data_IF_159982451336
#
_entry.id   IF_159982451336
#
_cell.length_a   1.000
_cell.length_b   1.000
_cell.length_c   1.000
_cell.angle_alpha   90.00
_cell.angle_beta   90.00
_cell.angle_gamma   90.00
#
_symmetry.space_group_name_H-M   'P 1'
#
loop_
_entity.id
_entity.type
_entity.pdbx_description
1 polymer ?
#
# COMPACT_ATOMS: atom_id res chain seq x y z
N UNK A 1 -4.06 4.77 6.34
CA UNK A 1 -3.50 4.81 7.61
C UNK A 1 -3.36 3.50 8.51
N UNK A 2 -1.98 2.87 9.08
CA UNK A 2 -2.13 1.86 9.54
C UNK A 2 -2.81 1.99 10.74
N UNK A 3 -3.84 1.44 11.36
CA UNK A 3 -4.32 0.84 12.41
C UNK A 3 -3.98 1.00 13.49
N UNK A 4 -2.76 0.77 13.77
CA UNK A 4 -2.00 0.63 15.08
C UNK A 4 -2.16 2.63 15.57
N UNK A 5 -1.71 2.52 14.18
CA UNK A 5 -1.15 4.49 13.90
C UNK A 5 -2.43 5.40 14.82
N UNK A 6 -3.64 5.09 14.08
CA UNK A 6 -5.02 5.79 14.29
C UNK A 6 -5.09 5.17 16.03
N UNK A 7 -5.20 4.24 16.19
CA UNK A 7 -5.41 3.71 17.47
C UNK A 7 -4.49 4.93 18.82
N UNK A 8 -3.07 4.66 18.21
CA UNK A 8 -2.32 5.43 18.53
C UNK A 8 -2.61 7.04 19.09
N UNK A 9 -3.20 7.50 18.04
CA UNK A 9 -3.53 9.12 18.43
C UNK A 9 -5.05 9.11 18.97
N UNK A 10 -5.83 7.76 18.72
CA UNK A 10 -7.13 7.99 19.82
C UNK A 10 -6.73 8.08 21.41
N UNK A 11 -5.48 7.32 21.60
CA UNK A 11 -5.07 7.30 23.31
C UNK A 11 -4.56 8.58 23.91
N UNK A 12 -4.38 8.97 22.91
CA UNK A 12 -3.57 10.74 22.95
C UNK A 12 -4.97 11.98 22.93
N UNK A 13 -6.56 11.36 23.26
CA UNK A 13 -7.68 12.10 22.67
C UNK A 13 -7.51 12.54 21.14
N UNK A 14 -7.00 12.55 20.43
CA UNK A 14 -7.19 12.68 18.85
C UNK A 14 -7.93 12.06 17.92
N UNK A 15 -8.94 12.56 17.55
CA UNK A 15 -9.62 11.85 16.60
C UNK A 15 -8.85 12.26 14.99
N UNK A 16 -8.50 11.16 14.72
CA UNK A 16 -8.39 11.35 13.37
C UNK A 16 -9.07 10.98 12.00
N UNK A 17 -9.67 12.27 11.54
CA UNK A 17 -10.59 11.64 10.12
C UNK A 17 -9.58 11.42 8.57
N UNK A 18 -10.37 10.17 8.60
CA UNK A 18 -9.28 9.84 7.46
C UNK A 18 -10.22 10.73 5.94
N UNK A 19 -9.75 10.72 5.10
CA UNK A 19 -9.99 10.90 3.44
C UNK A 19 -9.33 10.77 2.35
N UNK A 20 -10.44 10.67 1.65
CA UNK A 20 -9.80 10.41 0.51
C UNK A 20 -10.19 10.87 -1.04
N UNK A 21 -9.15 10.91 -1.38
CA UNK A 21 -8.83 11.71 -2.82
C UNK A 21 -8.21 11.80 -3.64
N UNK A 22 -7.93 12.10 -4.68
CA UNK A 22 -7.15 12.20 -6.12
C UNK A 22 -7.16 13.31 -6.62
N UNK A 23 -5.60 14.14 -7.10
CA UNK A 23 -5.68 14.87 -8.14
C UNK A 23 -7.10 15.32 -9.52
N UNK A 24 -7.22 13.49 -9.84
CA UNK A 24 -8.12 13.76 -10.89
C UNK A 24 -9.56 13.67 -10.33
N UNK A 25 -10.25 14.16 -9.03
CA UNK A 25 -11.09 14.38 -8.36
C UNK A 25 -10.93 15.33 -7.58
N UNK A 26 -9.88 16.33 -8.03
CA UNK A 26 -9.55 17.66 -6.60
C UNK A 26 -9.47 17.10 -5.47
N UNK A 27 -9.00 16.06 -5.32
CA UNK A 27 -9.32 15.51 -3.17
C UNK A 27 -10.88 15.47 -3.26
N UNK A 28 -11.12 15.36 -3.67
CA UNK A 28 -12.81 15.14 -3.63
C UNK A 28 -13.67 13.79 -3.60
N UNK A 29 -13.87 13.15 -2.45
CA UNK A 29 -14.20 11.25 -2.99
C UNK A 29 -14.95 10.93 -1.28
N UNK A 30 -14.53 10.61 -0.34
CA UNK A 30 -14.49 10.16 1.26
C UNK A 30 -14.21 10.99 1.78
N UNK A 31 -15.21 11.32 2.93
CA UNK A 31 -14.78 11.79 3.86
C UNK A 31 -14.97 10.81 5.45
N UNK A 32 -14.49 10.85 6.50
CA UNK A 32 -14.42 10.82 7.86
C UNK A 32 -15.09 12.31 8.00
N UNK A 33 -15.99 12.25 8.84
CA UNK A 33 -16.98 12.65 9.76
C UNK A 33 -17.03 12.75 11.35
N UNK A 34 -16.93 14.11 11.74
CA UNK A 34 -16.87 13.95 13.64
C UNK A 34 -18.15 12.50 13.95
N UNK A 35 -17.54 11.65 15.01
CA UNK A 35 -18.65 10.91 15.32
C UNK A 35 -18.79 9.54 14.28
N UNK A 36 -18.24 9.67 12.88
CA UNK A 36 -18.24 8.89 11.84
C UNK A 36 -17.32 7.75 12.18
N UNK A 37 -16.02 7.94 12.70
CA UNK A 37 -15.00 7.28 12.80
C UNK A 37 -15.15 5.41 12.54
N UNK A 38 -14.77 4.26 11.85
CA UNK A 38 -14.60 3.23 11.89
C UNK A 38 -13.44 2.60 11.64
N UNK A 39 -12.75 2.06 12.69
CA UNK A 39 -11.63 1.71 12.16
C UNK A 39 -11.43 0.53 10.82
N UNK A 40 -10.59 0.65 10.11
CA UNK A 40 -10.02 0.26 9.08
C UNK A 40 -11.12 0.43 7.86
N UNK A 41 -12.26 1.55 7.80
CA UNK A 41 -12.89 2.69 7.08
C UNK A 41 -12.23 3.77 6.98
N UNK A 42 -12.74 4.49 5.70
CA UNK A 42 -12.20 5.75 5.74
C UNK A 42 -13.10 7.05 6.26
N UNK A 43 -14.94 6.69 5.45
CA UNK A 43 -15.85 7.45 5.33
C UNK A 43 -16.59 7.25 4.17
N UNK A 44 -18.06 7.89 4.34
CA UNK A 44 -18.66 8.23 3.33
C UNK A 44 -18.77 8.98 2.32
N UNK A 45 -18.91 8.91 0.89
CA UNK A 45 -18.72 9.57 0.17
C UNK A 45 -19.48 10.95 0.42
N UNK A 46 -18.22 11.80 0.00
CA UNK A 46 -18.81 13.13 0.08
C UNK A 46 -20.22 14.02 -0.86
N UNK A 47 -20.68 14.81 -0.73
CA UNK A 47 -22.02 14.87 -0.90
C UNK A 47 -22.39 15.12 -3.02
N UNK A 48 -22.78 14.56 -3.50
CA UNK A 48 -22.72 14.78 -4.76
C UNK A 48 -21.67 13.30 -5.74
N UNK A 49 -21.22 12.50 -4.88
CA UNK A 49 -20.34 11.78 -5.36
C UNK A 49 -21.39 10.44 -5.23
N UNK A 50 -20.98 10.04 -6.55
CA UNK A 50 -21.40 8.49 -6.85
C UNK A 50 -20.49 7.64 -6.97
N UNK A 51 -20.46 6.51 -6.13
CA UNK A 51 -19.21 5.36 -6.12
C UNK A 51 -19.82 4.19 -6.48
N UNK A 52 -19.35 3.84 -7.25
CA UNK A 52 -19.22 1.72 -7.53
C UNK A 52 -18.07 1.32 -7.33
N UNK A 53 -18.43 0.03 -7.30
CA UNK A 53 -17.45 -1.33 -7.53
C UNK A 53 -17.09 -1.82 -8.32
N UNK A 54 -16.42 -1.95 -9.09
CA UNK A 54 -16.38 -2.58 -10.51
C UNK A 54 -16.37 -4.10 -10.27
N UNK A 55 -16.31 -5.37 -10.78
CA UNK A 55 -15.98 -6.61 -10.93
C UNK A 55 -14.72 -6.73 -10.89
N UNK A 56 -14.11 -6.01 -11.00
CA UNK A 56 -12.11 -6.47 -10.80
C UNK A 56 -12.21 -5.78 -9.25
N UNK A 57 -13.00 -5.15 -8.60
CA UNK A 57 -12.68 -4.36 -7.27
C UNK A 57 -12.35 -3.03 -7.54
N UNK A 58 -12.00 -2.51 -8.36
CA UNK A 58 -12.02 -1.26 -8.82
C UNK A 58 -12.98 0.20 -8.42
N UNK A 59 -12.10 0.54 -7.44
CA UNK A 59 -13.64 1.80 -6.62
C UNK A 59 -13.48 2.69 -8.06
N UNK A 60 -14.70 2.95 -8.28
CA UNK A 60 -14.77 4.42 -9.22
C UNK A 60 -15.60 5.55 -9.14
N UNK A 61 -15.31 6.62 -9.36
CA UNK A 61 -16.19 7.62 -8.43
C UNK A 61 -16.84 8.77 -9.65
N UNK A 62 -18.06 9.21 -9.49
CA UNK A 62 -18.10 10.37 -10.28
C UNK A 62 -18.93 11.48 -9.60
N UNK A 63 -18.37 12.56 -10.32
CA UNK A 63 -19.25 14.10 -8.91
C UNK A 63 -18.20 15.10 -10.01
N UNK A 64 -18.97 16.17 -9.73
CA UNK A 64 -18.66 17.57 -10.32
C UNK A 64 -17.34 17.54 -9.93
N UNK A 65 -16.96 17.43 -9.14
CA UNK A 65 -14.91 17.94 -9.03
C UNK A 65 -14.06 16.81 -9.69
N UNK A 66 -14.54 15.70 -10.83
CA UNK A 66 -14.21 14.53 -11.67
C UNK A 66 -13.22 15.96 -12.85
N UNK A 67 -12.06 15.64 -12.95
CA UNK A 67 -11.00 16.67 -14.16
C UNK A 67 -11.76 16.66 -15.40
N UNK A 68 -11.47 17.36 -16.35
CA UNK A 68 -11.85 17.41 -17.48
C UNK A 68 -10.90 16.33 -18.27
N UNK A 69 -9.80 16.39 -18.16
CA UNK A 69 -8.90 15.18 -18.64
C UNK A 69 -7.46 15.81 -18.36
N UNK A 70 -6.56 14.96 -18.96
CA UNK A 70 -5.19 15.25 -19.19
C UNK A 70 -4.93 16.07 -20.32
N UNK A 71 -4.26 17.26 -19.78
CA UNK A 71 -3.50 18.02 -21.07
C UNK A 71 -2.65 17.58 -22.11
N UNK A 72 -3.53 17.85 -23.84
CA UNK A 72 -2.81 17.37 -24.59
C UNK A 72 -2.82 15.56 -24.72
N UNK A 73 -3.63 15.35 -23.54
CA UNK A 73 -3.41 13.59 -23.58
C UNK A 73 -5.23 12.76 -23.76
N UNK A 74 -5.88 13.11 -24.65
CA UNK A 74 -6.93 12.59 -24.96
C UNK A 74 -7.37 11.65 -24.91
N UNK A 75 -6.26 10.22 -25.26
CA UNK A 75 -6.52 8.79 -25.10
C UNK A 75 -6.16 8.72 -23.47
N UNK A 76 -5.29 9.03 -22.75
CA UNK A 76 -5.54 8.57 -21.57
C UNK A 76 -6.35 9.31 -20.63
N UNK A 77 -7.02 10.28 -21.17
CA UNK A 77 -8.51 11.25 -19.99
C UNK A 77 -9.54 9.49 -21.13
N UNK A 78 -9.19 9.42 -21.97
CA UNK A 78 -10.50 8.20 -22.53
C UNK A 78 -10.63 6.90 -21.73
N UNK A 79 -8.72 6.73 -21.56
CA UNK A 79 -8.81 5.31 -20.53
C UNK A 79 -9.06 5.58 -19.46
N UNK A 80 -8.79 7.18 -19.09
CA UNK A 80 -9.05 7.32 -17.37
C UNK A 80 -10.99 7.20 -16.85
N UNK A 81 -11.64 7.12 -18.04
CA UNK A 81 -12.70 7.60 -17.83
C UNK A 81 -14.11 6.80 -18.27
N UNK A 82 -14.65 6.05 -17.66
CA UNK A 82 -15.46 5.15 -18.13
C UNK A 82 -16.72 6.08 -19.22
N UNK A 83 -16.82 5.41 -19.68
CA UNK A 83 -17.95 5.41 -21.11
C UNK A 83 -19.06 6.37 -20.55
N UNK A 84 -19.70 6.36 -19.40
CA UNK A 84 -20.52 7.17 -18.70
C UNK A 84 -19.82 7.62 -17.30
N UNK A 85 -18.89 8.05 -17.73
CA UNK A 85 -17.91 9.44 -16.69
C UNK A 85 -17.49 8.87 -15.29
N UNK A 86 -17.59 7.67 -14.72
CA UNK A 86 -16.87 7.34 -13.71
C UNK A 86 -15.43 7.66 -14.02
N UNK A 87 -14.77 8.16 -13.02
CA UNK A 87 -13.30 8.04 -12.80
C UNK A 87 -12.66 6.68 -12.39
N UNK A 88 -12.20 6.07 -13.14
CA UNK A 88 -11.30 4.75 -12.62
C UNK A 88 -9.99 5.18 -12.15
N UNK A 89 -10.30 5.34 -10.33
CA UNK A 89 -9.38 5.54 -9.63
C UNK A 89 -7.89 4.48 -9.63
N UNK A 90 -8.27 3.42 -10.18
CA UNK A 90 -6.62 2.61 -10.18
C UNK A 90 -6.94 1.80 -8.84
N UNK A 91 -7.88 2.23 -7.86
CA UNK A 91 -7.43 1.88 -6.15
C UNK A 91 -8.47 0.51 -6.45
N UNK A 92 -8.05 -0.44 -5.76
CA UNK A 92 -8.69 -1.88 -5.12
C UNK A 92 -9.66 -0.88 -3.96
N UNK A 93 -11.25 -1.42 -3.87
CA UNK A 93 -11.38 -1.06 -2.28
C UNK A 93 -13.00 -2.27 -2.63
N UNK A 94 -13.90 -2.30 -1.17
CA UNK A 94 -14.63 -2.84 -0.87
C UNK A 94 -15.84 -1.18 -0.02
N UNK A 95 -17.13 -1.66 -0.06
CA UNK A 95 -18.01 -0.58 0.97
C UNK A 95 -18.88 -1.52 1.71
N UNK A 96 -18.87 -1.07 2.76
CA UNK A 96 -19.58 -1.28 4.14
C UNK A 96 -21.54 -1.22 3.47
N UNK A 97 -22.61 -1.77 4.27
CA UNK A 97 -23.98 -1.22 4.34
C UNK A 97 -24.06 0.07 4.55
N UNK A 98 -23.04 0.73 5.36
CA UNK A 98 -22.78 2.57 5.37
C UNK A 98 -22.95 3.02 4.36
N UNK A 99 -22.09 2.86 3.07
CA UNK A 99 -21.26 3.49 2.06
C UNK A 99 -19.53 3.91 2.90
N UNK A 100 -19.32 3.79 3.91
CA UNK A 100 -18.22 3.63 3.54
C UNK A 100 -16.81 3.01 3.33
N UNK A 101 -15.95 3.47 2.35
CA UNK A 101 -15.37 2.59 1.91
C UNK A 101 -13.78 2.56 2.80
N UNK A 102 -13.20 1.50 1.93
CA UNK A 102 -12.01 0.64 2.71
C UNK A 102 -11.42 0.58 1.27
N UNK A 103 -9.63 0.86 1.36
CA UNK A 103 -8.94 0.71 0.55
C UNK A 103 -8.18 -0.78 0.49
N UNK A 104 -7.91 -1.65 -0.42
CA UNK A 104 -7.12 -2.69 -0.10
C UNK A 104 -6.38 -2.84 -1.27
N UNK A 105 -5.99 -1.93 -2.02
CA UNK A 105 -4.03 -1.67 -3.26
C UNK A 105 -4.77 -0.84 -3.85
N UNK A 106 -3.80 -0.99 -5.01
CA UNK A 106 -3.32 -0.67 -6.29
C UNK A 106 -3.99 -1.44 -7.65
N UNK A 107 -4.30 -1.22 -8.28
CA UNK A 107 -4.53 -2.53 -9.45
C UNK A 107 -3.47 -2.95 -10.08
N UNK A 108 -2.41 -1.39 -10.08
CA UNK A 108 -1.08 -1.71 -10.48
C UNK A 108 -0.26 -2.14 -10.23
N UNK A 109 -0.71 -2.23 -9.10
CA UNK A 109 0.96 -2.62 -7.96
C UNK A 109 0.30 -3.91 -7.58
N UNK A 110 -0.66 -4.95 -7.60
CA UNK A 110 -0.79 -5.73 -7.40
C UNK A 110 -0.01 -6.93 -8.51
N UNK A 111 0.79 -7.59 -7.94
CA UNK A 111 1.49 -8.77 -9.05
C UNK A 111 1.14 -10.34 -8.80
N UNK A 112 1.46 -11.11 -9.73
CA UNK A 112 1.17 -12.33 -9.98
C UNK A 112 2.83 -12.95 -9.40
N UNK A 113 2.57 -14.24 -8.53
CA UNK A 113 3.31 -14.96 -7.98
C UNK A 113 3.66 -15.81 -9.08
N UNK A 114 4.92 -16.65 -9.09
CA UNK A 114 5.12 -17.88 -10.02
C UNK A 114 4.57 -18.91 -9.81
N UNK A 115 3.77 -19.36 -8.98
CA UNK A 115 2.40 -20.14 -8.73
C UNK A 115 0.82 -18.86 -9.72
N UNK A 116 1.28 -18.19 -9.78
CA UNK A 116 -0.33 -17.38 -10.67
C UNK A 116 -1.06 -17.03 -10.04
N UNK A 117 -1.08 -16.62 -8.36
CA UNK A 117 -1.62 -15.94 -7.45
C UNK A 117 -1.37 -14.32 -7.49
N UNK A 118 -2.24 -14.02 -7.36
CA UNK A 118 -2.31 -12.47 -7.72
C UNK A 118 -2.24 -11.86 -5.85
N UNK A 119 -1.31 -11.19 -5.53
CA UNK A 119 -0.74 -10.46 -4.33
C UNK A 119 -1.20 -9.31 -4.63
N UNK A 120 -2.12 -8.35 -2.98
CA UNK A 120 -1.39 -7.03 -2.88
C UNK A 120 -1.23 -6.70 -1.63
N UNK A 121 0.14 -6.08 -1.94
CA UNK A 121 1.36 -5.37 -1.02
C UNK A 121 1.02 -4.60 -0.35
N UNK A 122 -0.31 -3.26 -0.55
CA UNK A 122 -0.57 -2.54 0.59
C UNK A 122 -1.06 -2.91 1.92
N UNK A 123 -2.01 -4.20 1.96
CA UNK A 123 -2.59 -4.75 3.45
C UNK A 123 -1.02 -5.17 3.76
N UNK A 124 0.09 -5.80 3.14
CA UNK A 124 0.88 -6.26 3.38
C UNK A 124 1.96 -5.58 4.67
N UNK A 125 2.29 -4.38 3.39
CA UNK A 125 3.31 -3.34 3.47
C UNK A 125 2.43 -2.49 5.05
N UNK A 126 1.59 -2.55 5.19
CA UNK A 126 0.78 -1.48 6.38
C UNK A 126 1.03 -2.72 7.65
N UNK A 127 1.09 -3.91 7.52
CA UNK A 127 1.42 -4.51 8.39
C UNK A 127 2.45 -4.34 9.12
N UNK A 128 3.52 -4.67 7.95
CA UNK A 128 4.86 -4.66 8.59
C UNK A 128 5.04 -3.18 8.34
N UNK A 129 4.81 -2.07 8.33
CA UNK A 129 5.05 -1.07 9.40
C UNK A 129 4.70 -0.65 10.63
N UNK A 130 3.83 -1.67 11.30
CA UNK A 130 3.64 -1.27 12.96
C UNK A 130 4.65 -1.78 13.47
N UNK A 131 5.52 -2.66 12.60
CA UNK A 131 7.11 -2.89 13.53
C UNK A 131 7.80 -1.69 13.87
N UNK A 132 8.38 -1.33 15.47
CA UNK A 132 8.70 -0.04 15.70
C UNK A 132 10.31 0.14 14.66
N UNK A 133 10.56 -0.81 14.77
CA UNK A 133 12.17 -0.32 13.68
C UNK A 133 12.15 -0.40 12.35
N UNK A 134 11.13 -0.58 11.71
CA UNK A 134 10.30 -0.65 10.14
C UNK A 134 10.60 0.92 9.79
N UNK A 135 11.29 1.74 8.73
CA UNK A 135 10.78 3.13 8.79
C UNK A 135 10.08 3.04 7.44
N UNK A 136 10.27 2.53 6.82
CA UNK A 136 10.24 2.33 5.26
C UNK A 136 9.99 0.36 4.98
N UNK A 137 8.59 0.29 3.88
CA UNK A 137 8.53 -0.95 3.77
C UNK A 137 8.26 -1.04 1.99
N UNK A 138 8.83 -2.22 1.50
CA UNK A 138 8.10 -2.52 0.10
C UNK A 138 7.84 -4.01 -0.07
N UNK A 139 6.81 -4.29 -0.45
CA UNK A 139 6.54 -5.71 -0.96
C UNK A 139 6.60 -5.75 -2.22
N UNK A 140 7.37 -6.66 -2.72
CA UNK A 140 7.87 -7.58 -4.21
C UNK A 140 7.76 -8.40 -4.43
N UNK A 141 7.63 -9.41 -5.44
CA UNK A 141 7.34 -10.89 -5.65
C UNK A 141 6.45 -10.62 -6.88
N UNK A 142 6.81 -10.25 -8.22
CA UNK A 142 6.41 -10.74 -9.33
C UNK A 142 7.54 -11.79 -10.14
N UNK A 143 6.46 -13.06 -10.74
CA UNK A 143 7.76 -13.85 -10.75
C UNK A 143 8.12 -14.57 -9.75
N UNK A 144 8.04 -14.05 -8.78
CA UNK A 144 8.65 -14.99 -7.53
C UNK A 144 7.68 -16.16 -6.80
N UNK A 145 8.03 -17.48 -6.08
CA UNK A 145 7.47 -18.58 -5.83
C UNK A 145 6.71 -18.01 -4.60
N UNK A 146 6.98 -16.75 -3.85
CA UNK A 146 6.61 -16.38 -2.32
C UNK A 146 7.09 -14.50 -2.63
N UNK A 147 5.90 -13.95 -1.88
CA UNK A 147 6.53 -12.49 -1.68
C UNK A 147 7.99 -12.41 -1.09
N UNK A 148 8.36 -11.02 -1.05
CA UNK A 148 9.42 -10.57 -0.48
C UNK A 148 9.21 -8.90 -0.04
N UNK A 149 9.25 -8.74 1.33
CA UNK A 149 9.26 -7.70 2.28
C UNK A 149 10.55 -6.90 1.99
N UNK A 150 10.62 -5.98 1.27
CA UNK A 150 12.28 -4.97 1.34
C UNK A 150 11.95 -3.91 2.41
N UNK A 151 13.10 -3.60 3.21
CA UNK A 151 12.20 -3.24 4.61
C UNK A 151 13.85 -2.20 4.61
N UNK A 152 13.82 -0.66 4.86
CA UNK A 152 14.73 0.34 5.84
C UNK A 152 14.17 0.24 7.09
N UNK A 153 15.47 0.38 7.32
CA UNK A 153 15.35 0.23 9.18
C UNK A 153 15.73 1.86 10.14
N UNK A 154 14.81 1.82 11.17
CA UNK A 154 15.15 3.41 11.42
C UNK A 154 16.50 3.11 12.36
N UNK A 155 17.25 4.39 12.25
CA UNK A 155 18.48 4.30 13.00
C UNK A 155 19.62 3.33 13.14
N UNK A 156 20.86 3.26 12.43
CA UNK A 156 21.65 2.25 12.82
C UNK A 156 22.49 2.19 14.30
N UNK A 157 22.52 1.32 15.18
CA UNK A 157 23.07 0.98 16.21
C UNK A 157 22.67 -0.16 16.80
N UNK A 158 22.00 -1.36 16.34
CA UNK A 158 21.34 -2.26 17.54
C UNK A 158 22.16 -3.46 16.58
N UNK A 159 22.60 -4.08 17.82
CA UNK A 159 22.97 -5.75 17.34
C UNK A 159 22.11 -6.38 16.61
N UNK A 160 22.97 -6.49 15.37
CA UNK A 160 22.00 -7.30 14.16
C UNK A 160 21.71 -8.42 14.55
N UNK A 161 22.25 -9.29 15.44
CA UNK A 161 21.77 -10.82 16.11
C UNK A 161 20.17 -10.48 16.31
N UNK A 162 20.47 -9.44 17.74
CA UNK A 162 19.17 -9.27 18.12
C UNK A 162 18.02 -8.85 17.39
N UNK A 163 18.23 -8.00 16.52
CA UNK A 163 17.30 -7.59 15.22
C UNK A 163 17.02 -8.20 14.46
N UNK A 164 17.88 -9.23 14.24
CA UNK A 164 17.19 -10.44 12.89
C UNK A 164 16.12 -11.10 14.05
N UNK A 165 16.53 -11.67 15.22
CA UNK A 165 15.47 -12.50 15.71
C UNK A 165 14.33 -11.47 16.30
N UNK A 166 14.02 -10.31 16.24
CA UNK A 166 13.02 -9.30 16.32
C UNK A 166 12.42 -9.21 15.07
N UNK A 167 12.90 -9.32 14.07
CA UNK A 167 12.46 -9.46 12.55
C UNK A 167 11.44 -10.56 12.04
N UNK A 168 12.88 -11.47 12.55
CA UNK A 168 11.84 -12.90 12.37
C UNK A 168 10.61 -13.32 13.06
N UNK A 169 10.71 -13.20 13.91
CA UNK A 169 9.18 -13.20 15.12
C UNK A 169 8.01 -12.07 14.30
N UNK A 170 8.34 -11.12 13.77
CA UNK A 170 7.76 -10.43 13.72
C UNK A 170 7.07 -11.25 12.38
N UNK A 171 8.00 -11.02 11.25
CA UNK A 171 7.84 -11.92 9.95
C UNK A 171 6.74 -12.83 10.39
N UNK A 172 6.98 -13.75 11.14
CA UNK A 172 6.12 -14.74 11.64
C UNK A 172 4.58 -14.54 12.17
N UNK A 173 4.73 -13.67 12.87
CA UNK A 173 3.12 -12.82 13.26
C UNK A 173 2.60 -12.24 11.97
N UNK A 174 3.20 -11.80 11.17
CA UNK A 174 2.55 -10.99 10.29
C UNK A 174 1.98 -12.46 9.01
N UNK A 175 3.13 -13.11 8.69
CA UNK A 175 2.92 -13.93 7.80
C UNK A 175 1.11 -15.01 8.44
N UNK A 176 1.39 -14.74 9.81
CA UNK A 176 0.04 -16.00 10.54
C UNK A 176 -1.15 -14.84 10.10
N UNK A 177 -1.46 -13.83 10.30
CA UNK A 177 -2.15 -13.37 9.54
C UNK A 177 -2.77 -13.17 7.94
N UNK A 178 -2.05 -13.84 7.39
CA UNK A 178 -2.05 -13.51 5.60
C UNK A 178 -2.41 -15.28 5.06
N UNK A 179 -2.91 -15.07 3.97
CA UNK A 179 -3.64 -16.44 3.09
C UNK A 179 -2.27 -16.76 2.62
N UNK A 180 -2.21 -18.12 2.62
CA UNK A 180 -1.04 -19.04 2.19
C UNK A 180 -0.12 -18.72 1.39
N UNK A 181 -0.21 -17.82 -0.05
CA UNK A 181 0.01 -17.04 -0.69
C UNK A 181 0.37 -16.22 -0.72
N UNK A 182 0.00 -15.09 0.29
CA UNK A 182 0.71 -14.13 0.12
C UNK A 182 1.38 -13.89 1.45
N UNK A 183 1.66 -14.93 2.05
CA UNK A 183 2.69 -15.21 3.01
C UNK A 183 4.04 -15.12 2.45
N UNK A 184 4.83 -14.28 2.95
CA UNK A 184 6.40 -13.75 2.32
C UNK A 184 7.19 -15.01 2.85
N UNK A 185 8.13 -15.51 1.90
CA UNK A 185 9.57 -15.83 2.09
C UNK A 185 10.78 -15.12 2.87
N UNK A 186 10.83 -14.17 2.45
CA UNK A 186 12.22 -13.17 3.19
C UNK A 186 11.24 -11.84 3.17
N UNK A 187 12.07 -11.47 4.89
CA UNK A 187 12.40 -10.01 4.74
C UNK A 187 13.98 -9.06 4.43
N UNK A 188 13.73 -8.84 3.89
CA UNK A 188 15.10 -8.15 3.60
C UNK A 188 15.27 -6.81 3.92
N UNK A 189 16.47 -6.64 4.57
CA UNK A 189 17.06 -5.26 5.34
C UNK A 189 17.89 -4.85 4.29
N UNK A 190 17.46 -3.99 3.61
CA UNK A 190 18.29 -2.77 2.74
C UNK A 190 19.13 -1.75 3.28
N UNK A 191 20.41 -2.09 2.18
CA UNK A 191 21.57 -0.63 3.59
C UNK A 191 20.97 0.32 2.81
N UNK A 192 20.21 0.71 1.88
CA UNK A 192 19.94 1.95 1.05
C UNK A 192 18.98 2.92 2.15
N UNK A 193 18.92 4.17 2.30
CA UNK A 193 17.83 4.64 2.46
C UNK A 193 16.61 5.37 1.50
N UNK A 194 15.76 5.17 1.75
CA UNK A 194 14.73 5.58 0.14
C UNK A 194 14.65 6.97 0.94
N UNK A 195 14.91 7.74 -0.01
CA UNK A 195 14.85 9.31 0.18
C UNK A 195 14.09 9.76 -1.35
N UNK A 196 13.62 11.19 -1.07
CA UNK A 196 13.13 12.04 -2.26
C UNK A 196 14.64 11.84 -2.84
N UNK A 197 15.39 12.70 -2.68
CA UNK A 197 16.55 13.48 -3.60
C UNK A 197 17.46 12.05 -3.98
N UNK A 198 17.30 10.47 -3.58
CA UNK A 198 17.78 9.22 -4.71
C UNK A 198 16.64 8.77 -5.27
N UNK A 199 15.33 10.18 -5.26
CA UNK A 199 14.36 9.06 -6.20
C UNK A 199 13.85 7.84 -5.65
N UNK A 200 13.94 7.05 -4.28
CA UNK A 200 13.00 5.96 -4.34
C UNK A 200 12.03 6.90 -3.58
N UNK A 201 11.43 7.76 -3.55
CA UNK A 201 10.22 8.32 -2.53
C UNK A 201 9.91 9.50 -3.99
N UNK A 202 7.89 9.74 -3.72
CA UNK A 202 8.01 11.05 -4.67
C UNK A 202 8.22 12.02 -3.29
N UNK A 203 8.08 13.83 -4.06
CA UNK A 203 8.19 14.54 -2.92
C UNK A 203 6.93 14.83 -2.10
N UNK A 204 5.69 13.63 -2.02
CA UNK A 204 4.89 13.41 -1.42
C UNK A 204 5.45 12.28 -0.08
N UNK A 205 6.58 12.09 -0.27
CA UNK A 205 6.88 10.70 0.94
C UNK A 205 6.90 9.20 0.25
N UNK A 206 5.77 9.51 -1.11
CA UNK A 206 5.05 7.84 -1.38
C UNK A 206 6.57 7.26 -1.64
N UNK A 207 6.14 5.52 -1.85
CA UNK A 207 7.29 4.81 -2.60
C UNK A 207 7.08 4.84 -3.97
N UNK A 208 8.06 4.80 -4.73
CA UNK A 208 8.09 4.47 -5.92
C UNK A 208 8.38 2.95 -6.03
N UNK A 209 7.46 2.41 -6.57
CA UNK A 209 7.90 0.79 -5.98
C UNK A 209 8.14 0.06 -7.69
N UNK A 210 8.18 1.38 -8.57
CA UNK A 210 9.28 0.52 -9.84
C UNK A 210 10.85 1.08 -9.86
N UNK A 211 10.95 2.28 -9.23
CA UNK A 211 12.09 2.57 -8.57
C UNK A 211 12.93 1.28 -8.09
N UNK A 212 12.00 0.72 -6.95
CA UNK A 212 12.49 -0.42 -6.37
C UNK A 212 12.60 -1.71 -6.71
N UNK A 213 12.09 -1.67 -7.85
CA UNK A 213 11.82 -3.19 -8.48
C UNK A 213 12.80 -3.06 -9.18
N UNK A 214 13.51 -1.94 -10.01
CA UNK A 214 14.12 -1.95 -11.00
C UNK A 214 15.94 -2.25 -10.30
N UNK A 215 16.16 -1.17 -8.71
CA UNK A 215 16.62 -1.74 -7.91
C UNK A 215 17.14 -2.88 -7.39
N UNK A 216 16.74 -2.92 -6.63
CA UNK A 216 16.92 -4.44 -6.02
C UNK A 216 16.46 -6.15 -7.26
N UNK A 217 15.41 -5.55 -8.41
CA UNK A 217 15.59 -6.87 -8.70
C UNK A 217 16.39 -7.85 -9.54
N UNK A 218 17.82 -7.42 -10.15
CA UNK A 218 18.81 -7.84 -10.24
C UNK A 218 18.99 -9.31 -8.48
N UNK A 219 18.62 -8.95 -8.08
CA UNK A 219 19.47 -9.91 -6.46
C UNK A 219 17.96 -10.43 -5.46
N UNK A 220 16.58 -10.24 -6.14
CA UNK A 220 15.26 -10.74 -5.61
C UNK A 220 14.80 -12.37 -6.26
N UNK A 221 15.36 -12.77 -7.15
CA UNK A 221 15.89 -14.52 -7.35
C UNK A 221 16.54 -14.97 -6.19
N UNK A 222 17.76 -14.52 -6.07
CA UNK A 222 19.13 -14.40 -5.14
C UNK A 222 18.61 -15.25 -3.53
N UNK A 223 17.80 -14.13 -3.48
CA UNK A 223 17.47 -14.03 -2.03
C UNK A 223 15.94 -15.12 -1.43
N UNK A 224 15.08 -15.13 -2.61
CA UNK A 224 13.64 -15.83 -2.59
C UNK A 224 14.76 -17.13 -2.22
N UNK A 225 15.89 -17.97 -2.15
CA UNK A 225 16.56 -19.13 -2.53
C UNK A 225 17.25 -19.35 -1.53
N UNK A 226 17.19 -18.17 -0.50
CA UNK A 226 17.97 -18.35 0.72
C UNK A 226 17.21 -18.99 1.66
N UNK A 227 17.81 -19.58 2.42
CA UNK A 227 16.86 -20.04 3.78
C UNK A 227 16.52 -19.52 5.10
N UNK A 228 17.38 -18.41 5.49
CA UNK A 228 17.58 -17.32 5.90
C UNK A 228 15.59 -17.07 5.70
N UNK A 229 14.87 -16.73 6.57
CA UNK A 229 13.77 -15.62 6.88
C UNK A 229 14.24 -14.08 7.05
N UNK A 230 15.21 -13.76 7.25
CA UNK A 230 15.83 -12.56 7.39
C UNK A 230 16.75 -12.12 7.03
N UNK A 231 17.35 -11.28 5.40
CA UNK A 231 18.35 -10.98 4.99
C UNK A 231 18.97 -9.64 5.06
N UNK A 232 19.62 -9.98 5.24
CA UNK A 232 20.85 -8.15 4.95
C UNK A 232 21.49 -8.24 3.74
N UNK A 233 21.21 -7.09 3.06
CA UNK A 233 21.81 -6.60 1.89
C UNK A 233 23.11 -6.29 2.46
N UNK A 234 24.11 -7.25 1.32
CA UNK A 234 25.53 -7.00 1.27
C UNK A 234 25.86 -5.48 0.73
#
# INVERSE_FOLDING_TARGET
>A
MPEALLRWYQRLGLDVLEVYGMTENCGYSHVCRPGGQTLGWIGQPCPGVQVRIDPSGEVQVHSGATMLGYFKDPQKTADTLTADGFLRTGDKGEQDADGRLRLTGRLKEIFKTSKGKYVAPAPIENRLAEHARIEQVCVVGEGLSAPIGLCVLSAPGEDRQALGSGLERWLAQVNAGLDKHERMGQLVVVKDQWAVENGFLTPTLKIKRNVIESTYGPQLQAWSTRAETVLWQD
#
